data_IF_238326946607
#
_entry.id   IF_238326946607
#
_cell.length_a   1.000
_cell.length_b   1.000
_cell.length_c   1.000
_cell.angle_alpha   90.00
_cell.angle_beta   90.00
_cell.angle_gamma   90.00
#
_symmetry.space_group_name_H-M   'P 1'
#
loop_
_entity.id
_entity.type
_entity.pdbx_description
1 polymer ?
#
# COMPACT_ATOMS: atom_id res chain seq x y z
N UNK A 1 24.27 10.60 29.21
CA UNK A 1 24.93 9.51 28.62
C UNK A 1 24.35 8.71 29.03
N UNK A 2 23.43 7.23 28.34
CA UNK A 2 23.55 7.39 27.02
C UNK A 2 22.58 6.62 26.44
N UNK A 3 21.43 6.77 26.21
CA UNK A 3 20.36 5.85 25.24
C UNK A 3 20.57 4.90 24.68
N UNK A 4 21.52 5.50 23.58
CA UNK A 4 22.27 4.96 23.11
C UNK A 4 23.09 3.38 23.15
N UNK A 5 23.98 4.06 24.94
CA UNK A 5 24.17 2.52 25.20
C UNK A 5 23.44 1.38 25.42
N UNK A 6 22.37 1.61 25.96
CA UNK A 6 21.57 0.79 26.53
C UNK A 6 20.37 0.28 25.59
N UNK A 7 20.25 0.89 24.41
CA UNK A 7 20.18 0.58 22.70
C UNK A 7 20.77 -0.67 22.34
N UNK A 8 22.37 -0.14 22.40
CA UNK A 8 23.13 -1.01 21.73
C UNK A 8 23.59 -2.26 22.13
N UNK A 9 23.22 -2.33 23.98
CA UNK A 9 23.34 -3.61 24.60
C UNK A 9 22.14 -4.24 25.01
N UNK A 10 20.82 -4.25 24.32
CA UNK A 10 19.62 -5.09 24.07
C UNK A 10 20.02 -5.43 22.80
N UNK A 11 20.76 -4.72 22.17
CA UNK A 11 21.10 -5.60 20.28
C UNK A 11 22.06 -6.67 20.82
N UNK A 12 22.49 -6.97 21.49
CA UNK A 12 24.29 -7.27 21.52
C UNK A 12 23.45 -8.97 22.35
N UNK A 13 22.20 -8.92 23.06
CA UNK A 13 21.87 -10.51 23.71
C UNK A 13 20.99 -10.71 22.85
N UNK A 14 20.36 -10.38 21.35
CA UNK A 14 19.84 -11.01 20.70
C UNK A 14 20.50 -12.31 19.96
N UNK A 15 20.64 -13.35 20.64
CA UNK A 15 21.16 -14.54 19.81
C UNK A 15 20.79 -14.43 18.50
N UNK A 16 21.69 -14.19 17.64
CA UNK A 16 21.67 -14.50 16.24
C UNK A 16 21.21 -15.71 16.15
N UNK A 17 20.33 -16.60 15.93
CA UNK A 17 20.00 -17.74 15.37
C UNK A 17 20.11 -17.95 13.93
N UNK A 18 21.18 -18.61 13.32
CA UNK A 18 21.17 -18.81 12.22
C UNK A 18 20.13 -19.05 11.17
N UNK A 19 20.12 -18.28 10.29
CA UNK A 19 18.84 -18.79 9.18
C UNK A 19 19.15 -19.94 8.84
N UNK A 20 18.45 -20.77 9.17
CA UNK A 20 17.64 -22.38 9.36
C UNK A 20 17.78 -22.78 7.55
N UNK A 21 18.71 -23.01 7.02
CA UNK A 21 17.99 -23.53 5.58
C UNK A 21 17.01 -23.93 5.43
N UNK A 22 16.10 -23.31 4.85
CA UNK A 22 14.64 -23.74 4.52
C UNK A 22 15.17 -24.39 3.11
N UNK A 23 15.49 -25.59 2.65
CA UNK A 23 15.51 -26.27 2.01
C UNK A 23 13.96 -26.65 1.02
N UNK A 24 13.60 -25.84 0.42
CA UNK A 24 12.08 -25.94 -0.62
C UNK A 24 12.25 -27.27 -1.38
N UNK A 25 11.94 -28.65 -0.46
CA UNK A 25 11.75 -29.58 -1.81
C UNK A 25 10.69 -29.20 -2.73
N UNK A 26 10.96 -28.47 -3.33
CA UNK A 26 9.60 -28.55 -4.64
C UNK A 26 9.32 -29.99 -5.25
N UNK A 27 8.23 -30.66 -4.63
CA UNK A 27 7.70 -31.99 -5.35
C UNK A 27 7.37 -31.54 -6.51
N UNK A 28 7.94 -31.58 -7.70
CA UNK A 28 7.20 -31.20 -9.31
C UNK A 28 6.55 -32.93 -9.18
N UNK A 29 5.37 -32.88 -8.59
CA UNK A 29 4.35 -33.91 -9.25
C UNK A 29 4.33 -33.31 -10.50
N UNK A 30 4.53 -34.41 -11.51
CA UNK A 30 4.64 -34.41 -13.21
C UNK A 30 3.12 -35.09 -13.34
N UNK A 31 1.96 -34.13 -13.53
CA UNK A 31 1.04 -34.37 -13.90
C UNK A 31 0.91 -33.36 -15.07
N UNK A 32 1.26 -33.96 -16.32
CA UNK A 32 1.39 -33.45 -17.77
C UNK A 32 0.14 -33.58 -18.23
N UNK A 33 -0.30 -31.94 -18.15
CA UNK A 33 -1.90 -31.57 -18.62
C UNK A 33 -2.16 -30.42 -18.32
N UNK A 34 -1.47 -28.88 -18.24
CA UNK A 34 -2.24 -28.13 -17.52
C UNK A 34 -1.73 -26.56 -17.52
N UNK A 35 -1.19 -26.57 -19.47
CA UNK A 35 -0.52 -25.10 -19.31
C UNK A 35 -1.48 -24.05 -20.04
N UNK A 36 -2.21 -24.57 -20.91
CA UNK A 36 -3.29 -23.79 -21.16
C UNK A 36 -4.58 -22.96 -20.28
N UNK A 37 -4.57 -23.52 -19.58
CA UNK A 37 -5.92 -23.56 -18.56
C UNK A 37 -5.05 -22.37 -17.69
N UNK A 38 -4.05 -22.53 -16.87
CA UNK A 38 -3.28 -21.77 -15.93
C UNK A 38 -2.93 -20.07 -16.54
N UNK A 39 -2.17 -20.14 -17.90
CA UNK A 39 -2.50 -18.73 -18.87
C UNK A 39 -3.36 -18.30 -19.32
N UNK A 40 -4.65 -18.94 -19.18
CA UNK A 40 -5.68 -18.15 -19.72
C UNK A 40 -6.51 -17.57 -17.98
N UNK A 41 -6.64 -18.54 -16.70
CA UNK A 41 -7.23 -17.59 -16.15
C UNK A 41 -6.11 -16.38 -15.31
N UNK A 42 -4.89 -16.42 -15.77
CA UNK A 42 -3.67 -15.64 -15.67
C UNK A 42 -4.30 -14.51 -15.84
N UNK A 43 -4.60 -14.21 -17.67
CA UNK A 43 -5.20 -13.55 -17.88
C UNK A 43 -6.45 -12.58 -17.80
N UNK A 44 -7.36 -13.88 -17.68
CA UNK A 44 -8.60 -13.19 -17.45
C UNK A 44 -8.58 -12.27 -16.09
N UNK A 45 -7.81 -12.71 -15.28
CA UNK A 45 -7.56 -12.56 -13.64
C UNK A 45 -6.83 -10.73 -13.83
N UNK A 46 -5.94 -10.94 -15.10
CA UNK A 46 -5.10 -9.29 -15.00
C UNK A 46 -6.02 -8.43 -15.39
N UNK A 47 -6.67 -8.84 -17.03
CA UNK A 47 -7.65 -7.84 -17.09
C UNK A 47 -8.67 -7.30 -16.52
N UNK A 48 -8.98 -8.35 -15.45
CA UNK A 48 -10.41 -7.42 -14.55
C UNK A 48 -9.52 -7.05 -13.47
N UNK A 49 -8.50 -7.17 -13.02
CA UNK A 49 -7.51 -6.52 -11.79
C UNK A 49 -7.58 -4.70 -12.76
N UNK A 50 -7.01 -4.78 -14.13
CA UNK A 50 -7.04 -3.70 -14.74
C UNK A 50 -8.04 -2.53 -14.83
N UNK A 51 -9.06 -3.47 -15.40
CA UNK A 51 -10.78 -3.09 -15.28
C UNK A 51 -11.03 -2.31 -13.97
N UNK A 52 -11.17 -2.98 -12.95
CA UNK A 52 -11.35 -2.86 -10.89
C UNK A 52 -10.20 -1.51 -11.06
N UNK A 53 -8.86 -1.17 -11.46
CA UNK A 53 -8.03 -0.53 -11.21
C UNK A 53 -8.77 1.04 -11.42
N UNK A 54 -9.00 1.00 -13.42
CA UNK A 54 -9.79 2.17 -13.73
C UNK A 54 -10.94 2.39 -12.74
N UNK A 55 -11.85 1.91 -12.80
CA UNK A 55 -13.01 2.23 -11.89
C UNK A 55 -12.68 2.80 -10.70
N UNK A 56 -11.83 2.03 -10.02
CA UNK A 56 -11.34 2.83 -8.72
C UNK A 56 -10.71 3.85 -8.50
N UNK A 57 -9.48 4.28 -9.65
CA UNK A 57 -9.15 5.58 -10.15
C UNK A 57 -10.80 6.43 -10.42
N UNK A 58 -11.38 5.96 -11.53
CA UNK A 58 -12.81 7.13 -12.08
C UNK A 58 -13.23 7.21 -10.75
N UNK A 59 -13.70 6.87 -9.33
CA UNK A 59 -14.46 6.96 -8.09
C UNK A 59 -13.52 8.13 -7.23
N UNK A 60 -12.11 7.63 -7.00
CA UNK A 60 -11.36 8.14 -6.57
C UNK A 60 -11.13 9.83 -7.37
N UNK A 61 -11.16 9.70 -8.72
CA UNK A 61 -11.08 10.93 -8.93
C UNK A 61 -12.79 12.04 -8.66
N UNK A 62 -13.69 11.39 -8.76
CA UNK A 62 -15.09 11.73 -8.36
C UNK A 62 -15.01 12.34 -6.88
N UNK A 63 -14.54 11.79 -5.89
CA UNK A 63 -14.17 12.13 -4.88
C UNK A 63 -13.50 13.41 -4.48
N UNK A 64 -13.11 13.84 -5.42
CA UNK A 64 -11.98 14.59 -5.13
C UNK A 64 -12.43 16.03 -5.33
N UNK A 65 -12.07 17.35 -4.76
CA UNK A 65 -12.83 18.58 -4.82
C UNK A 65 -12.01 19.34 -5.65
N UNK A 66 -12.40 19.77 -6.31
CA UNK A 66 -11.65 20.87 -7.53
C UNK A 66 -11.15 22.29 -7.08
N UNK A 67 -12.56 22.30 -5.88
CA UNK A 67 -12.08 23.86 -5.43
C UNK A 67 -11.59 24.11 -4.29
N UNK A 68 -10.60 23.09 -4.06
CA UNK A 68 -10.19 22.63 -2.67
C UNK A 68 -8.74 23.86 -2.34
N UNK A 69 -8.13 24.37 -1.92
CA UNK A 69 -6.42 25.04 -1.97
C UNK A 69 -5.88 24.48 -2.29
N UNK A 70 -4.87 24.93 -2.97
CA UNK A 70 -3.58 24.62 -3.84
C UNK A 70 -3.00 25.08 -2.62
N UNK A 71 -1.96 24.10 -2.14
CA UNK A 71 -0.61 24.71 -1.12
C UNK A 71 0.52 25.53 -2.28
N UNK A 72 0.67 26.68 -1.26
CA UNK A 72 1.84 27.40 -1.63
C UNK A 72 3.36 27.43 -1.27
N UNK A 73 4.09 27.77 -1.46
CA UNK A 73 5.66 27.88 -0.92
C UNK A 73 5.91 27.99 0.36
N UNK A 74 4.76 29.44 0.58
CA UNK A 74 5.11 30.04 2.25
C UNK A 74 4.44 28.77 3.02
N UNK A 75 3.82 28.42 2.80
CA UNK A 75 2.55 27.40 3.53
C UNK A 75 3.37 26.23 4.27
N UNK A 76 3.52 26.79 5.76
CA UNK A 76 4.25 25.27 7.05
C UNK A 76 3.97 23.91 6.40
N UNK A 77 3.31 23.28 6.13
CA UNK A 77 3.11 22.09 5.52
C UNK A 77 3.72 21.91 3.63
N UNK A 78 4.22 22.99 2.95
CA UNK A 78 4.38 23.35 1.81
C UNK A 78 5.28 21.98 1.45
N UNK A 79 6.30 22.06 2.80
CA UNK A 79 7.81 21.02 2.26
C UNK A 79 7.63 19.91 2.05
N UNK A 80 6.80 19.58 2.89
CA UNK A 80 6.17 18.15 3.70
C UNK A 80 4.61 17.77 2.21
N UNK A 81 4.29 18.64 1.40
CA UNK A 81 2.77 18.31 0.98
C UNK A 81 3.07 18.64 -0.80
N UNK A 82 4.02 19.82 -0.31
CA UNK A 82 4.24 20.56 -2.26
C UNK A 82 4.40 19.47 -3.21
N UNK A 83 5.26 18.25 -2.74
CA UNK A 83 6.20 17.81 -3.86
C UNK A 83 5.31 16.27 -3.55
N UNK A 84 4.01 16.78 -3.87
CA UNK A 84 3.17 15.74 -4.65
C UNK A 84 3.25 14.32 -6.03
N UNK A 85 3.24 13.07 -5.73
CA UNK A 85 3.49 12.70 -7.06
C UNK A 85 2.99 13.53 -8.40
N UNK A 86 3.72 13.45 -9.44
CA UNK A 86 3.50 13.78 -10.85
C UNK A 86 2.93 13.20 -11.50
N UNK A 87 2.87 11.72 -11.01
CA UNK A 87 2.54 10.50 -11.74
C UNK A 87 1.21 10.27 -11.98
N UNK A 88 0.30 10.18 -13.17
CA UNK A 88 -0.95 9.82 -13.39
C UNK A 88 -1.20 8.73 -12.26
N UNK A 89 -2.57 8.93 -11.82
CA UNK A 89 -3.15 8.32 -10.84
C UNK A 89 -3.65 7.02 -10.89
N UNK A 90 -3.84 6.99 -12.49
CA UNK A 90 -3.57 5.23 -12.97
C UNK A 90 -3.00 4.85 -12.82
N UNK A 91 -1.25 5.52 -13.65
CA UNK A 91 -0.09 4.27 -13.53
C UNK A 91 0.91 4.49 -12.14
N UNK A 92 0.09 5.40 -11.21
CA UNK A 92 0.60 5.13 -9.38
C UNK A 92 -0.19 4.05 -9.08
N UNK A 93 -1.76 3.96 -9.34
CA UNK A 93 -2.35 2.59 -8.68
C UNK A 93 -1.69 1.62 -9.69
N UNK A 94 -1.45 1.28 -10.80
CA UNK A 94 -1.12 0.38 -11.43
C UNK A 94 0.10 -0.48 -11.10
N UNK A 95 1.28 0.81 -10.71
CA UNK A 95 2.38 0.54 -10.00
C UNK A 95 1.95 -0.68 -8.74
N UNK A 96 1.00 0.32 -7.41
CA UNK A 96 1.31 -0.39 -6.26
C UNK A 96 0.87 -1.59 -6.56
N UNK A 97 -0.28 -1.92 -7.12
CA UNK A 97 -0.95 -3.21 -7.14
C UNK A 97 -0.32 -4.52 -7.75
N UNK A 98 0.50 -3.77 -8.93
CA UNK A 98 1.87 -5.22 -9.38
C UNK A 98 2.65 -5.23 -8.23
N UNK A 99 3.41 -3.88 -7.91
CA UNK A 99 4.69 -4.64 -6.84
C UNK A 99 4.39 -4.94 -5.05
N UNK A 100 2.72 -5.04 -5.07
CA UNK A 100 2.61 -5.20 -3.48
C UNK A 100 1.86 -6.66 -3.75
N UNK A 101 1.53 -7.01 -5.42
CA UNK A 101 0.59 -7.99 -5.83
C UNK A 101 -0.77 -8.14 -4.63
N UNK A 102 -1.32 -7.15 -4.80
CA UNK A 102 -2.49 -6.80 -4.36
C UNK A 102 -3.90 -7.73 -5.17
N UNK A 103 -4.77 -8.31 -4.19
CA UNK A 103 -5.82 -8.80 -4.17
C UNK A 103 -6.91 -7.78 -5.03
N UNK A 104 -7.56 -8.11 -5.88
CA UNK A 104 -9.02 -7.21 -6.62
C UNK A 104 -10.01 -6.40 -5.22
N UNK A 105 -10.15 -7.05 -3.89
CA UNK A 105 -10.99 -7.20 -3.23
C UNK A 105 -10.09 -5.80 -2.14
N UNK A 106 -9.25 -5.88 -2.41
CA UNK A 106 -8.50 -4.38 -1.76
C UNK A 106 -8.88 -3.09 -2.70
N UNK A 107 -9.16 -2.52 -3.22
CA UNK A 107 -9.58 -1.64 -3.84
C UNK A 107 -11.22 -1.37 -4.13
N UNK A 108 -11.76 -2.15 -3.46
CA UNK A 108 -13.32 -1.51 -2.86
C UNK A 108 -13.27 -1.13 -1.76
N UNK A 109 -12.38 -1.95 -0.65
CA UNK A 109 -12.08 -1.68 0.45
C UNK A 109 -11.63 -0.04 1.01
N UNK A 110 -10.87 0.04 0.30
CA UNK A 110 -9.80 1.10 -0.24
C UNK A 110 -10.54 2.38 0.05
N UNK A 111 -11.83 2.33 -1.33
CA UNK A 111 -12.75 3.47 -1.23
C UNK A 111 -14.04 3.56 0.04
N UNK A 112 -14.58 2.24 0.57
CA UNK A 112 -15.19 2.52 1.99
C UNK A 112 -14.62 2.64 2.87
N UNK A 113 -12.99 2.99 3.36
CA UNK A 113 -12.32 3.27 4.16
C UNK A 113 -12.07 4.89 4.13
N UNK A 114 -12.01 5.49 2.67
CA UNK A 114 -12.23 6.84 2.84
C UNK A 114 -13.38 7.44 2.80
N UNK A 115 -14.43 7.10 2.07
CA UNK A 115 -15.72 7.43 2.27
C UNK A 115 -16.33 7.43 3.91
N UNK A 116 -15.62 6.48 4.94
CA UNK A 116 -15.96 6.65 6.10
C UNK A 116 -15.21 8.00 6.46
N UNK A 117 -13.75 8.14 6.06
CA UNK A 117 -13.25 8.96 6.39
C UNK A 117 -13.73 10.67 6.50
N UNK A 118 -14.27 10.59 5.31
CA UNK A 118 -15.16 11.62 4.89
C UNK A 118 -15.91 11.97 5.50
N UNK A 119 -16.95 10.32 6.18
CA UNK A 119 -18.42 10.91 6.90
C UNK A 119 -17.95 11.95 7.60
N UNK A 120 -16.93 10.99 8.83
CA UNK A 120 -16.37 11.21 9.89
C UNK A 120 -15.61 12.70 9.99
N UNK A 121 -15.11 12.78 9.42
CA UNK A 121 -14.13 14.10 9.18
C UNK A 121 -15.31 15.23 8.71
N UNK A 122 -15.96 16.24 8.90
CA UNK A 122 -16.83 17.28 7.93
C UNK A 122 -16.07 18.15 7.27
N UNK A 123 -15.03 18.37 7.58
CA UNK A 123 -13.81 19.31 7.11
C UNK A 123 -12.95 18.91 6.13
N UNK A 124 -12.50 17.48 6.17
CA UNK A 124 -11.65 16.30 5.51
C UNK A 124 -12.25 16.90 4.01
N UNK A 125 -11.14 16.89 3.21
CA UNK A 125 -11.75 16.73 1.53
C UNK A 125 -10.17 16.05 0.96
N UNK A 126 -10.86 15.56 -0.01
CA UNK A 126 -9.17 14.52 -0.95
C UNK A 126 -9.56 16.07 -2.03
N UNK A 127 -8.41 16.56 -2.24
CA UNK A 127 -7.56 17.12 -3.20
C UNK A 127 -6.56 16.72 -4.06
N UNK A 128 -6.19 17.20 -5.22
CA UNK A 128 -4.58 17.09 -5.62
C UNK A 128 -3.98 16.47 -4.86
N UNK A 129 -3.68 17.50 -4.09
CA UNK A 129 -1.94 17.15 -2.97
C UNK A 129 -2.09 16.26 -1.87
N UNK A 130 -3.74 16.05 -1.66
CA UNK A 130 -3.35 14.59 -0.30
C UNK A 130 -3.90 13.32 -1.31
N UNK A 131 -4.38 13.30 -2.68
CA UNK A 131 -5.05 12.15 -3.42
C UNK A 131 -4.19 11.14 -3.18
N UNK A 132 -2.47 10.91 -3.63
CA UNK A 132 -2.01 9.81 -3.87
C UNK A 132 -1.31 9.23 -2.54
N UNK A 133 -1.35 10.21 -1.07
CA UNK A 133 -1.22 9.77 0.21
C UNK A 133 -1.94 9.14 0.44
N UNK A 134 -3.48 9.61 0.21
CA UNK A 134 -4.86 8.96 1.00
C UNK A 134 -4.91 7.49 0.18
N UNK A 135 -4.75 8.06 -0.98
CA UNK A 135 -4.87 6.49 -1.91
C UNK A 135 -4.05 4.96 -1.00
N UNK A 136 -2.48 5.60 -0.57
CA UNK A 136 -1.43 4.75 -0.42
C UNK A 136 -2.23 4.06 1.24
N UNK A 137 -2.56 5.53 1.98
CA UNK A 137 -3.22 4.96 3.36
C UNK A 137 -4.35 4.17 3.65
N UNK A 138 -4.80 4.01 2.26
CA UNK A 138 -6.19 3.37 2.31
C UNK A 138 -6.05 2.27 1.92
N UNK A 139 -5.12 1.82 0.50
CA UNK A 139 -5.11 0.95 0.30
C UNK A 139 -4.08 -0.24 1.10
N UNK A 140 -3.12 0.69 1.52
CA UNK A 140 -2.34 -0.15 2.72
C UNK A 140 -3.08 -1.23 3.98
N UNK A 141 -4.07 -0.12 4.24
CA UNK A 141 -4.67 -0.28 5.41
C UNK A 141 -5.96 -1.53 4.97
N UNK A 142 -6.88 -1.35 3.67
CA UNK A 142 -7.55 -2.61 3.11
C UNK A 142 -6.93 -3.57 2.82
N UNK A 143 -5.76 -3.45 2.20
CA UNK A 143 -4.84 -4.99 2.00
C UNK A 143 -4.54 -5.42 3.26
N UNK A 144 -3.80 -4.49 4.61
CA UNK A 144 -4.12 -5.65 5.60
C UNK A 144 -5.07 -6.22 6.43
N UNK A 145 -5.97 -5.66 6.30
CA UNK A 145 -7.60 -6.12 6.64
C UNK A 145 -8.37 -7.07 5.75
N UNK A 146 -8.10 -6.95 4.65
CA UNK A 146 -8.86 -7.98 3.83
C UNK A 146 -8.39 -9.23 3.09
N UNK A 147 -6.63 -9.12 2.71
CA UNK A 147 -6.16 -10.26 2.20
C UNK A 147 -5.43 -11.07 3.73
N UNK A 148 -5.56 -12.63 3.29
CA UNK A 148 -4.67 -13.39 4.35
C UNK A 148 -3.36 -13.35 4.80
N UNK A 149 -2.64 -12.47 3.19
CA UNK A 149 -1.58 -12.32 3.16
C UNK A 149 -0.93 -11.17 2.91
N UNK A 150 -0.90 -10.37 4.06
CA UNK A 150 -1.03 -8.52 3.53
C UNK A 150 0.53 -7.86 2.57
N UNK A 151 1.04 -7.21 2.17
CA UNK A 151 1.86 -6.95 1.66
C UNK A 151 2.99 -5.95 2.86
N UNK A 152 3.63 -6.16 3.09
CA UNK A 152 4.30 -5.04 4.09
C UNK A 152 4.40 -3.99 3.73
N UNK A 153 5.01 -3.14 5.10
CA UNK A 153 4.94 -1.60 4.83
C UNK A 153 6.18 -1.47 3.96
N UNK A 154 7.19 -2.06 3.60
CA UNK A 154 8.00 -2.26 2.47
C UNK A 154 8.32 -2.17 1.36
N UNK A 155 7.06 -3.15 0.97
CA UNK A 155 6.36 -3.31 -0.22
C UNK A 155 6.08 -1.89 -0.68
N UNK A 156 4.83 -1.85 0.01
CA UNK A 156 4.31 -0.60 -0.38
C UNK A 156 4.83 0.50 -0.19
N UNK A 157 6.64 1.41 0.61
CA UNK A 157 7.46 2.38 0.63
C UNK A 157 8.07 2.11 -0.74
N UNK A 158 8.37 0.83 -1.61
CA UNK A 158 9.05 1.04 -2.49
C UNK A 158 7.94 1.19 -3.88
N UNK A 159 6.45 0.87 -3.94
CA UNK A 159 5.34 0.82 -4.71
C UNK A 159 4.96 2.41 -4.84
N UNK A 160 4.96 2.95 -3.72
CA UNK A 160 4.48 4.36 -3.32
C UNK A 160 5.41 5.69 -3.40
N UNK A 161 6.59 5.61 -3.46
CA UNK A 161 7.66 6.31 -3.11
C UNK A 161 7.71 6.85 -1.87
N UNK A 162 6.94 6.47 -0.68
CA UNK A 162 6.53 7.37 0.62
C UNK A 162 7.85 6.44 1.52
N UNK A 163 7.78 7.36 2.47
CA UNK A 163 9.48 6.93 3.72
C UNK A 163 8.26 5.93 4.42
N UNK A 164 9.04 4.82 4.66
CA UNK A 164 8.67 3.64 5.41
C UNK A 164 8.60 4.10 6.71
N UNK A 165 8.60 5.42 7.10
CA UNK A 165 8.57 5.71 8.71
C UNK A 165 6.92 6.51 8.97
N UNK A 166 6.66 7.05 7.39
CA UNK A 166 5.54 7.68 7.21
C UNK A 166 4.08 6.30 7.57
N UNK A 167 4.61 5.62 6.51
CA UNK A 167 3.39 4.32 6.58
C UNK A 167 3.52 3.69 7.83
N UNK A 168 4.61 3.18 8.69
CA UNK A 168 4.76 2.91 9.99
C UNK A 168 3.64 4.22 10.73
N UNK A 169 3.76 5.25 11.14
CA UNK A 169 2.58 5.87 11.60
C UNK A 169 1.36 5.96 11.31
N UNK A 170 1.00 5.90 9.69
CA UNK A 170 -0.08 5.43 9.30
C UNK A 170 -0.82 4.22 10.10
N UNK A 171 -0.06 2.94 10.32
CA UNK A 171 -0.44 1.66 11.32
C UNK A 171 0.11 2.24 12.51
N UNK A 172 -0.80 2.07 13.86
CA UNK A 172 -0.37 1.82 14.89
C UNK A 172 0.18 0.41 14.97
N UNK A 173 1.51 -0.16 14.87
CA UNK A 173 2.13 -0.76 14.76
C UNK A 173 1.71 -1.82 16.62
N UNK A 174 1.19 -2.75 16.62
CA UNK A 174 0.47 -3.62 17.62
C UNK A 174 -0.04 -4.92 17.07
N UNK A 175 -0.37 -5.13 15.61
CA UNK A 175 -1.66 -6.14 15.58
C UNK A 175 -0.46 -7.66 14.96
N UNK A 176 0.45 -7.08 14.40
CA UNK A 176 0.86 -8.86 14.23
C UNK A 176 2.05 -8.81 14.77
N UNK A 177 2.46 -9.68 16.23
CA UNK A 177 3.03 -10.43 16.61
C UNK A 177 2.10 -11.91 16.97
N UNK A 178 1.99 -12.58 16.33
CA UNK A 178 1.88 -14.20 16.18
C UNK A 178 2.93 -14.68 15.93
#
# INVERSE_FOLDING_TARGET
MSFFAEFFSQLRNQRIEAPRKIEFYREFSSSSGDTEEEDYEISVESATIDSLAALYVKNIKNMVDPKARVLKEGDPDYQEFGNDPKTPLLNYVDKIVKVTIMEWAALPGSIVLLNRILKKQKDAKINIINMHRLVVASLLLANKFLEDVPASNVDYSVASGFKLVLLGFLIPGKFMRY
#
